data_IF_722055075418
#
_entry.id   IF_722055075418
#
_cell.length_a   1.000
_cell.length_b   1.000
_cell.length_c   1.000
_cell.angle_alpha   90.00
_cell.angle_beta   90.00
_cell.angle_gamma   90.00
#
_symmetry.space_group_name_H-M   'P 1'
#
loop_
_entity.id
_entity.type
_entity.pdbx_description
1 polymer ?
#
# COMPACT_ATOMS: atom_id res chain seq x y z
N UNK A 1 28.04 1.11 11.85
CA UNK A 1 26.28 1.11 11.26
C UNK A 1 25.41 1.98 11.37
N UNK A 2 25.15 2.70 10.63
CA UNK A 2 24.15 3.65 10.91
C UNK A 2 22.38 2.57 10.79
N UNK A 3 21.97 1.98 11.62
CA UNK A 3 20.51 1.81 11.68
C UNK A 3 19.76 2.55 10.97
N UNK A 4 19.83 2.49 10.08
CA UNK A 4 18.36 3.20 9.32
C UNK A 4 17.00 2.78 9.76
N UNK A 5 16.62 2.88 10.60
CA UNK A 5 15.43 2.65 11.36
C UNK A 5 13.99 3.45 10.10
N UNK A 6 13.67 2.17 9.28
CA UNK A 6 12.57 2.45 8.29
C UNK A 6 11.39 2.88 9.07
N UNK A 7 10.45 3.89 8.52
CA UNK A 7 9.30 3.94 8.96
C UNK A 7 8.42 2.89 8.49
N UNK A 8 7.81 2.69 9.45
CA UNK A 8 6.27 1.89 9.31
C UNK A 8 5.29 3.01 8.83
N UNK A 9 4.21 1.82 8.32
CA UNK A 9 3.20 2.60 7.60
C UNK A 9 2.20 1.67 8.18
N UNK A 10 1.30 2.71 8.40
CA UNK A 10 -0.23 1.71 8.93
C UNK A 10 -1.55 2.31 7.87
N UNK A 11 -1.98 1.20 6.86
CA UNK A 11 -3.63 1.76 6.47
C UNK A 11 -4.74 1.98 7.31
N UNK A 12 -5.75 2.45 7.28
CA UNK A 12 -7.13 2.28 7.34
C UNK A 12 -8.04 1.45 6.84
N UNK A 13 -8.37 0.74 7.09
CA UNK A 13 -9.14 -0.86 6.36
C UNK A 13 -10.29 0.54 5.67
N UNK A 14 -10.66 1.28 7.10
CA UNK A 14 -12.11 1.93 6.56
C UNK A 14 -12.37 2.90 5.39
N UNK A 15 -11.35 3.73 5.25
CA UNK A 15 -11.03 4.70 4.19
C UNK A 15 -9.59 4.77 3.16
N UNK A 16 -9.08 4.03 3.71
CA UNK A 16 -7.50 3.92 2.68
C UNK A 16 -6.73 5.18 2.98
N UNK A 17 -6.77 5.81 4.30
CA UNK A 17 -5.68 6.45 4.72
C UNK A 17 -4.69 6.05 5.15
N UNK A 18 -3.38 6.75 5.04
CA UNK A 18 -2.04 6.07 4.85
C UNK A 18 -1.88 7.12 6.47
N UNK A 19 -0.84 6.16 7.59
CA UNK A 19 -0.27 6.76 7.92
C UNK A 19 1.12 6.29 8.84
N UNK A 20 2.10 7.20 9.04
CA UNK A 20 3.75 7.08 8.74
C UNK A 20 3.96 7.12 10.80
N UNK A 21 4.54 5.96 11.36
CA UNK A 21 5.30 5.86 12.05
C UNK A 21 6.71 6.14 11.88
N UNK A 22 6.95 6.92 13.16
CA UNK A 22 9.00 7.43 13.36
C UNK A 22 9.13 6.04 14.56
N UNK A 23 10.18 5.80 14.13
CA UNK A 23 10.94 4.58 15.20
C UNK A 23 11.42 6.40 16.67
N UNK A 24 11.30 7.17 16.07
CA UNK A 24 12.35 8.56 17.46
C UNK A 24 11.22 8.81 18.27
N UNK A 25 9.60 8.15 18.41
CA UNK A 25 8.63 8.77 19.11
C UNK A 25 8.35 9.74 18.80
N UNK A 26 7.70 10.34 17.67
CA UNK A 26 7.29 11.33 16.61
C UNK A 26 5.68 11.08 16.65
N UNK A 27 4.92 12.19 16.98
CA UNK A 27 3.39 11.67 16.81
C UNK A 27 3.46 10.83 15.26
N UNK A 28 2.54 10.07 15.18
CA UNK A 28 1.94 9.36 14.01
C UNK A 28 1.53 10.58 13.03
N UNK A 29 2.11 10.40 12.15
CA UNK A 29 1.80 11.51 10.52
C UNK A 29 0.73 10.63 10.07
N UNK A 30 -0.44 11.19 9.91
CA UNK A 30 -1.32 11.21 8.77
C UNK A 30 -0.63 11.71 7.33
N UNK A 31 -0.82 10.98 6.06
CA UNK A 31 0.15 11.47 4.87
C UNK A 31 -1.45 11.91 4.46
N UNK A 32 -1.23 12.94 3.42
CA UNK A 32 -2.08 13.27 2.64
C UNK A 32 -2.56 12.64 1.13
N UNK A 33 -2.54 11.25 1.19
CA UNK A 33 -2.69 10.34 0.16
C UNK A 33 -3.08 8.83 1.04
N UNK A 34 -3.92 8.34 0.45
CA UNK A 34 -4.05 6.56 0.26
C UNK A 34 -3.31 5.78 -0.54
N UNK A 35 -3.12 4.42 -0.43
CA UNK A 35 -2.32 3.69 -1.12
C UNK A 35 -2.80 3.86 -2.79
N UNK A 36 -3.59 3.59 -2.94
CA UNK A 36 -4.31 3.94 -4.60
C UNK A 36 -3.64 5.00 -4.99
N UNK A 37 -3.97 6.14 -4.64
CA UNK A 37 -3.31 7.45 -4.82
C UNK A 37 -1.76 7.56 -4.89
N UNK A 38 -1.14 6.98 -3.97
CA UNK A 38 0.74 7.09 -3.58
C UNK A 38 1.05 6.00 -4.92
N UNK A 39 0.05 5.11 -5.18
CA UNK A 39 1.40 4.55 -5.74
C UNK A 39 0.86 4.80 -7.24
N UNK A 40 -0.38 5.42 -7.68
CA UNK A 40 -0.76 6.18 -9.02
C UNK A 40 0.11 7.40 -8.94
N UNK A 41 0.49 7.69 -8.29
CA UNK A 41 1.97 8.84 -8.17
C UNK A 41 3.43 8.65 -8.28
N UNK A 42 3.71 7.20 -8.07
CA UNK A 42 4.92 6.83 -7.92
C UNK A 42 5.21 6.47 -9.47
N UNK A 43 6.94 6.88 -9.24
CA UNK A 43 7.46 7.05 -8.55
C UNK A 43 7.98 7.82 -8.12
N UNK A 44 7.57 8.69 -6.96
CA UNK A 44 7.81 9.45 -6.32
C UNK A 44 8.88 9.82 -4.91
N UNK A 45 9.00 11.40 -4.63
CA UNK A 45 10.00 11.30 -3.29
C UNK A 45 8.95 12.49 -2.48
N UNK A 46 9.01 12.37 -1.35
CA UNK A 46 8.73 12.91 -0.13
C UNK A 46 9.76 14.24 -0.07
N UNK A 47 9.02 14.60 0.81
CA UNK A 47 9.87 16.20 1.20
C UNK A 47 11.39 15.84 2.52
N UNK A 48 11.04 14.82 3.09
CA UNK A 48 11.24 14.37 3.90
C UNK A 48 12.59 13.35 3.55
N UNK A 49 13.04 13.18 2.19
CA UNK A 49 13.40 12.55 1.19
C UNK A 49 13.60 11.06 1.36
N UNK A 50 12.00 10.28 1.38
CA UNK A 50 11.71 9.12 1.11
C UNK A 50 11.10 9.25 -0.22
N UNK A 51 11.53 7.85 -0.73
CA UNK A 51 11.43 7.39 -2.24
C UNK A 51 10.17 6.22 -2.43
N UNK A 52 9.49 6.37 -2.54
CA UNK A 52 8.35 5.97 -2.89
C UNK A 52 8.03 5.53 -4.47
N UNK A 53 8.30 3.74 -4.13
CA UNK A 53 7.72 3.27 -5.47
C UNK A 53 6.73 2.15 -5.42
N UNK A 54 5.49 1.77 -6.13
CA UNK A 54 3.94 1.43 -6.39
C UNK A 54 4.01 0.68 -7.61
N UNK A 55 2.82 -0.48 -7.30
CA UNK A 55 2.74 -1.59 -8.81
C UNK A 55 1.27 -1.51 -7.93
N UNK A 56 0.08 -1.53 -9.48
CA UNK A 56 -0.69 -1.87 -9.08
C UNK A 56 -1.15 -3.50 -9.86
N UNK A 57 -1.77 -4.72 -9.27
CA UNK A 57 -2.10 -5.90 -10.24
C UNK A 57 -3.63 -5.68 -10.39
N UNK A 58 -4.31 -6.21 -11.46
CA UNK A 58 -5.54 -6.30 -11.02
C UNK A 58 -6.06 -8.14 -11.36
N UNK A 59 -6.91 -8.67 -10.64
CA UNK A 59 -6.84 -10.00 -10.47
C UNK A 59 -8.42 -9.81 -10.27
N UNK A 60 -9.22 -10.98 -11.61
CA UNK A 60 -10.43 -11.49 -11.47
C UNK A 60 -10.19 -13.10 -11.20
N UNK A 61 -11.58 -13.36 -10.08
CA UNK A 61 -11.14 -14.30 -9.50
C UNK A 61 -12.82 -15.22 -9.64
N UNK A 62 -12.83 -16.22 -10.25
CA UNK A 62 -14.48 -17.32 -10.44
C UNK A 62 -14.67 -18.31 -9.26
N UNK A 63 -15.96 -17.51 -8.46
CA UNK A 63 -15.86 -18.65 -7.33
C UNK A 63 -17.17 -19.46 -7.63
N UNK A 64 -17.81 -20.99 -7.25
CA UNK A 64 -18.41 -21.39 -7.11
C UNK A 64 -19.41 -21.48 -6.26
N UNK A 65 -20.90 -20.66 -6.20
CA UNK A 65 -20.96 -20.19 -5.18
C UNK A 65 -21.69 -20.61 -3.86
N UNK A 66 -21.97 -22.41 -4.39
CA UNK A 66 -22.42 -23.46 -3.60
C UNK A 66 -20.96 -23.99 -3.32
N UNK A 67 -20.09 -24.40 -3.51
CA UNK A 67 -18.78 -24.79 -2.65
C UNK A 67 -17.86 -23.76 -1.98
N UNK A 68 -18.03 -22.63 -2.28
CA UNK A 68 -16.79 -21.48 -2.03
C UNK A 68 -15.33 -21.59 -2.65
N UNK A 69 -15.32 -23.09 -3.74
CA UNK A 69 -14.04 -22.97 -4.71
C UNK A 69 -13.69 -22.27 -5.81
N UNK A 70 -12.56 -22.02 -5.63
CA UNK A 70 -11.82 -21.03 -6.70
C UNK A 70 -12.19 -21.82 -8.16
N UNK A 71 -13.13 -21.35 -9.25
CA UNK A 71 -12.98 -21.96 -10.62
C UNK A 71 -11.90 -21.63 -11.30
N UNK A 72 -11.62 -19.98 -11.35
CA UNK A 72 -10.56 -19.35 -12.41
C UNK A 72 -10.08 -18.46 -11.72
N UNK A 73 -8.89 -17.82 -12.46
CA UNK A 73 -8.19 -16.64 -12.33
C UNK A 73 -7.57 -16.30 -13.63
N UNK A 74 -8.33 -15.19 -13.65
CA UNK A 74 -7.97 -14.01 -14.65
C UNK A 74 -6.95 -12.99 -14.11
N UNK A 75 -6.23 -12.38 -14.82
CA UNK A 75 -5.02 -11.14 -14.73
C UNK A 75 -4.80 -10.29 -16.50
N UNK A 76 -4.62 -9.36 -15.67
CA UNK A 76 -3.71 -8.62 -17.02
C UNK A 76 -2.39 -8.93 -17.10
N UNK A 77 -1.78 -9.31 -16.60
CA UNK A 77 -0.55 -9.84 -17.17
C UNK A 77 -0.69 -11.22 -17.78
N UNK A 78 -1.34 -11.90 -18.10
CA UNK A 78 -1.85 -13.72 -18.78
C UNK A 78 -2.57 -14.02 -17.77
#
# INVERSE_FOLDING_TARGET
SFLITRPSFLPDPKDGSLYAISPNHEPIKKLPFTIPELVTAAPCKSSEGIFYTGTKKDLWIAIDPITGAKVQTLSSDG
#
